data_IF_296649000461
#
_entry.id   IF_296649000461
#
_cell.length_a   1.000
_cell.length_b   1.000
_cell.length_c   1.000
_cell.angle_alpha   90.00
_cell.angle_beta   90.00
_cell.angle_gamma   90.00
#
_symmetry.space_group_name_H-M   'P 1'
#
loop_
_entity.id
_entity.type
_entity.pdbx_description
1 polymer ?
#
# COMPACT_ATOMS: atom_id res chain seq x y z
N UNK A 1 -26.01 -9.14 5.51
CA UNK A 1 -24.67 -9.42 5.93
C UNK A 1 -24.03 -7.37 6.05
N UNK A 2 -23.75 -7.81 7.74
CA UNK A 2 -22.82 -7.01 8.06
C UNK A 2 -21.26 -6.98 7.98
N UNK A 3 -20.82 -6.34 7.32
CA UNK A 3 -19.04 -6.36 6.77
C UNK A 3 -19.19 -6.17 8.04
N UNK A 4 -18.00 -6.95 9.11
CA UNK A 4 -17.21 -6.66 10.32
C UNK A 4 -16.14 -5.72 9.84
N UNK A 5 -16.46 -4.16 10.28
CA UNK A 5 -15.23 -3.39 9.93
C UNK A 5 -14.76 -3.53 10.82
N UNK A 6 -13.37 -3.57 10.80
CA UNK A 6 -12.28 -3.65 11.95
C UNK A 6 -12.37 -2.24 12.47
N UNK A 7 -12.53 -1.79 13.98
CA UNK A 7 -12.49 -0.98 14.49
C UNK A 7 -11.55 0.63 14.27
N UNK A 8 -11.82 1.46 14.51
CA UNK A 8 -11.10 3.29 14.10
C UNK A 8 -9.88 2.83 14.74
N UNK A 9 -8.99 3.05 14.05
CA UNK A 9 -7.68 3.20 14.47
C UNK A 9 -7.51 4.65 15.84
N UNK A 10 -7.26 4.29 16.79
CA UNK A 10 -6.73 5.19 17.98
C UNK A 10 -5.66 5.95 17.93
N UNK A 11 -6.13 7.08 18.49
CA UNK A 11 -4.87 8.33 18.55
C UNK A 11 -3.59 7.48 18.95
N UNK A 12 -3.44 6.93 20.03
CA UNK A 12 -2.90 6.16 20.95
C UNK A 12 -2.05 4.54 19.46
N UNK A 13 -2.92 4.32 18.83
CA UNK A 13 -2.10 2.71 17.96
C UNK A 13 -1.64 3.96 16.62
N UNK A 14 -1.98 4.95 16.18
CA UNK A 14 -1.18 6.22 15.24
C UNK A 14 -0.10 6.82 16.02
N UNK A 15 0.18 7.13 17.35
CA UNK A 15 1.35 7.02 17.57
C UNK A 15 2.58 6.27 17.42
N UNK A 16 1.74 5.21 18.32
CA UNK A 16 2.87 3.96 18.14
C UNK A 16 3.35 3.66 16.93
N UNK A 17 2.36 3.68 15.73
CA UNK A 17 2.77 3.38 14.18
C UNK A 17 3.71 4.36 13.71
N UNK A 18 3.46 5.74 13.98
CA UNK A 18 4.66 6.95 13.52
C UNK A 18 5.99 6.69 14.12
N UNK A 19 6.06 6.25 15.73
CA UNK A 19 7.29 5.87 16.33
C UNK A 19 7.85 5.03 15.81
N UNK A 20 7.28 3.39 15.36
CA UNK A 20 7.72 2.63 14.92
C UNK A 20 8.82 2.66 13.72
N UNK A 21 7.58 3.20 12.98
CA UNK A 21 8.58 3.49 11.44
C UNK A 21 9.59 4.66 11.54
N UNK A 22 9.42 5.77 12.03
CA UNK A 22 10.55 6.71 12.53
C UNK A 22 11.93 5.88 12.86
N UNK A 23 11.75 4.83 13.69
CA UNK A 23 12.67 4.08 14.05
C UNK A 23 13.46 3.17 12.77
N UNK A 24 12.31 2.96 11.90
CA UNK A 24 12.34 1.90 11.11
C UNK A 24 12.70 2.74 9.28
N UNK A 25 13.17 3.94 9.21
CA UNK A 25 12.76 4.68 7.95
C UNK A 25 12.48 3.77 6.93
N UNK A 26 13.46 2.63 6.50
CA UNK A 26 13.52 1.82 5.75
C UNK A 26 11.79 0.74 5.22
N UNK A 27 11.21 0.77 6.14
CA UNK A 27 9.91 0.85 6.00
C UNK A 27 9.24 1.72 5.30
N UNK A 28 9.52 3.22 5.58
CA UNK A 28 8.71 3.82 4.81
C UNK A 28 9.60 4.12 2.84
N UNK A 29 10.84 3.37 3.27
CA UNK A 29 11.17 3.90 1.76
C UNK A 29 10.77 2.72 0.35
N UNK A 30 10.15 2.97 -0.59
CA UNK A 30 9.78 2.19 -1.80
C UNK A 30 11.07 1.18 -2.44
N UNK A 31 12.33 1.51 -1.74
CA UNK A 31 13.44 0.71 -2.36
C UNK A 31 13.81 -0.64 -1.60
N UNK A 32 14.14 -1.50 -1.61
CA UNK A 32 15.15 -2.65 -1.04
C UNK A 32 16.51 -2.79 -1.56
N UNK A 33 16.91 -2.97 -0.77
CA UNK A 33 18.46 -3.04 -0.82
C UNK A 33 19.32 -5.02 -0.35
N UNK A 34 20.64 -5.20 -0.94
CA UNK A 34 21.19 -6.15 -0.07
C UNK A 34 20.88 -6.56 0.82
N UNK A 35 20.95 -5.04 1.87
CA UNK A 35 21.08 -5.00 3.62
C UNK A 35 19.45 -5.16 4.23
N UNK A 36 18.17 -4.93 3.72
CA UNK A 36 16.60 -4.85 3.64
C UNK A 36 16.38 -5.38 2.54
N UNK A 37 15.82 -6.70 3.08
CA UNK A 37 14.59 -7.85 1.72
C UNK A 37 13.23 -7.38 2.06
N UNK A 38 12.95 -7.42 1.23
CA UNK A 38 11.29 -7.37 0.95
C UNK A 38 10.95 -8.86 2.52
N UNK A 39 11.68 -9.86 3.02
CA UNK A 39 11.47 -10.56 4.24
C UNK A 39 11.17 -9.88 5.26
N UNK A 40 12.54 -9.25 5.53
CA UNK A 40 12.66 -8.53 6.80
C UNK A 40 11.68 -7.58 6.63
N UNK A 41 11.21 -6.75 5.74
CA UNK A 41 10.51 -5.47 5.72
C UNK A 41 9.21 -6.65 6.09
N UNK A 42 8.63 -7.41 5.87
CA UNK A 42 7.39 -8.24 5.84
C UNK A 42 7.21 -8.56 7.23
N UNK A 43 8.95 -9.18 8.30
CA UNK A 43 9.04 -9.46 9.30
C UNK A 43 8.53 -8.29 10.17
N UNK A 44 9.01 -6.95 10.03
CA UNK A 44 9.01 -5.98 10.85
C UNK A 44 7.52 -5.00 10.92
N UNK A 45 6.64 -5.31 9.63
CA UNK A 45 5.48 -5.29 9.65
C UNK A 45 4.46 -6.28 10.45
N UNK A 46 4.81 -7.65 10.55
CA UNK A 46 4.39 -8.53 11.47
C UNK A 46 4.63 -8.16 12.39
N UNK A 47 5.56 -7.52 13.22
CA UNK A 47 5.89 -7.56 14.97
C UNK A 47 5.37 -6.26 15.02
N UNK A 48 5.11 -5.23 14.27
CA UNK A 48 4.48 -3.87 14.23
C UNK A 48 2.86 -4.28 14.92
N UNK A 49 2.42 -5.22 13.47
CA UNK A 49 1.40 -6.17 13.75
C UNK A 49 0.67 -6.25 15.06
N UNK A 50 1.40 -6.79 15.36
CA UNK A 50 0.98 -7.71 16.69
C UNK A 50 1.44 -6.47 18.46
N UNK A 51 2.51 -5.92 18.04
CA UNK A 51 2.42 -4.79 19.31
C UNK A 51 1.30 -3.66 18.76
N UNK A 52 0.53 -3.08 18.03
CA UNK A 52 -0.24 -2.49 17.79
C UNK A 52 -1.69 -3.00 18.16
N UNK A 53 -1.80 -4.47 17.76
CA UNK A 53 -3.02 -5.50 18.01
C UNK A 53 -2.95 -5.72 19.51
N UNK A 54 -1.83 -5.58 20.21
CA UNK A 54 -1.78 -5.97 22.01
C UNK A 54 -2.71 -4.76 22.82
N UNK A 55 -2.82 -3.54 22.09
CA UNK A 55 -3.19 -2.02 22.72
C UNK A 55 -5.02 -2.50 22.97
N UNK A 56 -5.38 -2.59 24.19
CA UNK A 56 -6.43 -2.47 24.14
C UNK A 56 -7.57 -1.45 23.96
N UNK A 57 -8.53 -1.85 23.33
CA UNK A 57 -9.75 -0.68 22.79
C UNK A 57 -9.25 -0.41 21.16
N UNK A 58 -8.20 -0.65 20.76
CA UNK A 58 -7.89 -0.34 19.43
C UNK A 58 -8.06 -1.48 18.36
N UNK A 59 -8.08 -0.85 17.08
CA UNK A 59 -8.29 -1.94 16.29
C UNK A 59 -7.32 -2.92 15.53
N UNK A 60 -7.45 -4.11 15.46
CA UNK A 60 -7.34 -5.25 15.27
C UNK A 60 -7.30 -5.85 14.15
N UNK A 61 -6.20 -5.74 13.41
CA UNK A 61 -5.59 -5.36 11.98
C UNK A 61 -4.17 -6.56 11.79
N UNK A 62 -4.44 -7.29 10.64
CA UNK A 62 -3.28 -7.81 10.25
C UNK A 62 -2.42 -7.08 9.29
N UNK A 63 -0.87 -7.49 9.43
CA UNK A 63 0.47 -6.57 8.71
C UNK A 63 -0.24 -5.77 7.57
N UNK A 64 -0.72 -6.50 6.65
CA UNK A 64 -1.20 -5.72 5.21
C UNK A 64 -2.18 -4.80 5.32
N UNK A 65 -3.47 -4.76 6.29
CA UNK A 65 -4.00 -3.97 6.78
C UNK A 65 -3.69 -2.69 7.63
N UNK A 66 -2.48 -3.13 8.56
CA UNK A 66 -1.54 -2.62 9.03
C UNK A 66 -0.90 -1.03 7.87
N UNK A 67 -0.31 -1.72 7.15
CA UNK A 67 1.09 -0.89 5.83
C UNK A 67 -0.37 -0.36 5.18
N UNK A 68 -1.56 -0.99 4.94
CA UNK A 68 -2.48 0.28 4.35
C UNK A 68 -2.81 1.09 4.66
N UNK A 69 -3.11 1.47 6.27
CA UNK A 69 -3.64 2.54 7.09
C UNK A 69 -2.20 2.96 6.93
N UNK A 70 -1.30 2.88 7.13
CA UNK A 70 -0.25 3.65 6.99
C UNK A 70 -0.29 4.68 5.45
N UNK A 71 -0.05 3.62 4.27
CA UNK A 71 -0.56 4.69 3.16
C UNK A 71 -1.35 5.50 2.70
N UNK A 72 -2.65 5.35 3.94
CA UNK A 72 -4.14 5.90 3.90
C UNK A 72 -3.64 7.44 4.57
N UNK A 73 -2.72 7.07 5.66
CA UNK A 73 -2.13 8.49 6.78
C UNK A 73 -1.62 9.24 6.42
N UNK A 74 -0.75 8.73 5.36
CA UNK A 74 0.50 9.23 4.26
C UNK A 74 -0.27 10.53 3.50
N UNK A 75 -1.65 9.67 2.75
CA UNK A 75 -2.50 10.37 2.10
C UNK A 75 -3.11 11.75 2.41
N UNK A 76 -3.85 11.45 3.83
CA UNK A 76 -4.44 11.86 4.31
C UNK A 76 -4.14 13.28 4.57
N UNK A 77 -2.95 13.02 5.76
CA UNK A 77 -1.09 14.44 5.83
C UNK A 77 -1.27 15.35 5.07
N UNK A 78 -1.11 14.38 3.83
CA UNK A 78 -0.40 15.16 2.63
C UNK A 78 -1.25 16.07 1.70
N UNK A 79 -2.97 15.80 1.72
CA UNK A 79 -4.07 16.49 1.28
C UNK A 79 -4.50 17.51 2.34
N UNK A 80 -4.29 17.57 3.85
CA UNK A 80 -4.37 18.40 4.94
C UNK A 80 -3.45 19.53 5.09
N UNK A 81 -2.20 19.18 4.15
CA UNK A 81 -0.99 19.78 4.31
C UNK A 81 -1.09 20.39 3.02
N UNK A 82 -1.94 20.75 1.98
CA UNK A 82 -1.65 20.64 0.42
C UNK A 82 -3.17 21.61 0.90
N UNK A 83 -4.05 21.78 1.44
CA UNK A 83 -5.72 22.43 1.70
C UNK A 83 -4.85 23.67 2.42
N UNK A 84 -4.05 23.12 3.59
CA UNK A 84 -3.44 24.12 4.35
C UNK A 84 -2.65 25.22 4.05
N UNK A 85 -1.58 24.74 3.14
CA UNK A 85 -1.13 25.65 2.59
C UNK A 85 -1.83 26.65 1.13
N UNK A 86 -2.76 26.01 0.82
CA UNK A 86 -3.82 26.96 -0.08
C UNK A 86 -4.51 27.89 0.38
N UNK A 87 -5.10 27.25 1.69
CA UNK A 87 -5.88 28.46 2.65
C UNK A 87 -5.13 29.45 2.56
N UNK A 88 -3.63 29.22 3.23
CA UNK A 88 -2.66 30.32 3.54
C UNK A 88 -2.29 31.46 2.90
N UNK A 89 -2.55 30.79 1.25
CA UNK A 89 -2.16 31.90 0.16
C UNK A 89 -3.53 32.50 -0.42
N UNK A 90 -4.53 32.01 0.51
CA UNK A 90 -5.48 32.64 -0.49
C UNK A 90 -5.30 34.09 0.56
N UNK A 91 -5.32 35.71 0.17
CA UNK A 91 -6.01 36.84 0.20
C UNK A 91 -7.35 37.26 0.59
N UNK A 92 -8.17 37.45 1.66
CA UNK A 92 -9.63 37.58 1.48
C UNK A 92 -10.34 37.28 2.56
N UNK A 93 -9.82 37.96 4.04
CA UNK A 93 -10.75 37.28 5.60
C UNK A 93 -11.23 35.60 5.16
N UNK A 94 -10.33 34.89 4.51
CA UNK A 94 -11.27 33.59 4.78
C UNK A 94 -10.77 32.96 6.00
N UNK A 95 -11.34 32.07 6.18
CA UNK A 95 -11.15 30.73 7.72
C UNK A 95 -9.89 30.16 7.98
N UNK A 96 -9.56 30.62 9.28
CA UNK A 96 -8.27 30.03 9.37
C UNK A 96 -7.72 28.92 8.79
N UNK A 97 -6.58 28.05 8.73
CA UNK A 97 -6.40 26.49 8.39
C UNK A 97 -6.88 25.96 9.26
N UNK A 98 -7.27 24.89 9.03
CA UNK A 98 -7.25 23.73 10.65
C UNK A 98 -5.66 22.92 10.92
N UNK A 99 -5.56 23.25 12.00
CA UNK A 99 -4.42 22.87 12.28
C UNK A 99 -4.15 21.10 12.46
N UNK A 100 -2.60 20.76 12.15
CA UNK A 100 -2.10 20.11 12.04
C UNK A 100 -1.96 19.39 13.34
N UNK A 101 -2.71 18.03 13.70
CA UNK A 101 -1.87 17.46 14.97
C UNK A 101 -0.97 16.95 14.89
N UNK A 102 -0.06 16.97 15.97
CA UNK A 102 1.11 16.44 16.17
C UNK A 102 1.85 15.18 15.57
N UNK A 103 0.67 14.28 15.40
CA UNK A 103 0.83 12.77 14.94
C UNK A 103 0.73 13.06 13.23
N UNK A 104 0.33 14.14 12.60
CA UNK A 104 0.09 14.34 11.19
C UNK A 104 1.57 15.63 11.02
N UNK A 105 2.24 15.75 11.88
CA UNK A 105 3.19 16.63 11.76
C UNK A 105 4.41 15.62 11.42
N UNK A 106 4.25 14.56 12.53
CA UNK A 106 5.48 13.54 12.29
C UNK A 106 5.45 13.14 11.13
N UNK A 107 4.40 12.57 10.70
CA UNK A 107 4.22 11.60 9.05
C UNK A 107 4.91 12.52 8.25
N UNK A 108 4.20 14.16 8.41
CA UNK A 108 5.20 14.95 7.31
C UNK A 108 6.39 14.88 7.34
N UNK A 109 6.95 15.39 8.85
CA UNK A 109 8.53 14.67 8.91
C UNK A 109 9.39 13.35 7.83
N UNK A 110 8.71 12.66 7.98
CA UNK A 110 8.97 11.74 7.91
C UNK A 110 8.44 10.92 6.29
N UNK A 111 7.76 11.97 5.17
CA UNK A 111 7.65 11.74 4.01
C UNK A 111 8.50 12.40 3.80
N UNK A 112 8.37 13.88 4.19
CA UNK A 112 8.63 14.97 3.01
C UNK A 112 10.58 15.37 3.40
N UNK A 113 11.55 14.48 3.64
CA UNK A 113 13.19 14.92 3.75
C UNK A 113 13.31 15.49 2.41
N UNK A 114 12.87 14.90 0.87
CA UNK A 114 13.13 15.03 -0.08
C UNK A 114 12.21 15.87 -1.04
N UNK A 115 10.78 16.15 -0.30
CA UNK A 115 10.28 17.46 -1.79
C UNK A 115 9.95 18.73 -1.34
N UNK A 116 10.90 18.92 0.45
CA UNK A 116 10.43 20.56 0.61
C UNK A 116 11.93 21.99 0.22
N UNK A 117 12.92 20.55 0.39
CA UNK A 117 14.43 21.30 -0.12
C UNK A 117 15.24 20.35 -1.43
N UNK A 118 15.39 21.57 -2.55
CA UNK A 118 16.04 20.26 -3.45
C UNK A 118 17.07 20.09 -3.23
N UNK A 119 17.69 19.08 -4.23
CA UNK A 119 18.62 18.32 -3.60
C UNK A 119 19.83 19.07 -3.91
N UNK A 120 20.26 19.03 -2.34
CA UNK A 120 22.05 20.52 -2.14
C UNK A 120 22.69 20.02 -3.62
N UNK A 121 22.95 19.19 -3.97
CA UNK A 121 23.90 18.62 -5.45
C UNK A 121 23.95 18.84 -6.14
N UNK A 122 22.66 20.29 -6.37
CA UNK A 122 21.60 20.78 -7.52
C UNK A 122 22.10 22.10 -7.79
N UNK A 123 22.90 22.63 -8.09
CA UNK A 123 22.48 24.49 -8.06
C UNK A 123 21.91 24.60 -8.90
N UNK A 124 20.90 25.51 -8.43
CA UNK A 124 19.83 26.60 -9.19
C UNK A 124 20.18 27.19 -10.17
N UNK A 125 19.85 26.83 -11.44
CA UNK A 125 19.91 27.20 -12.92
C UNK A 125 19.65 28.64 -12.63
N UNK A 126 20.45 29.99 -12.24
CA UNK A 126 20.06 31.12 -12.68
C UNK A 126 20.41 31.62 -14.30
N UNK A 127 19.04 32.21 -14.37
CA UNK A 127 18.14 32.21 -15.83
C UNK A 127 18.39 34.07 -15.60
N UNK A 128 19.61 34.15 -15.63
CA UNK A 128 19.76 36.23 -16.45
C UNK A 128 18.45 36.98 -16.51
N UNK A 129 17.67 37.54 -15.68
CA UNK A 129 16.66 38.19 -16.27
C UNK A 129 16.66 39.63 -16.99
N UNK A 130 17.46 39.54 -18.18
CA UNK A 130 17.81 41.12 -18.46
C UNK A 130 16.80 42.08 -19.18
N UNK A 131 15.95 42.45 -17.81
CA UNK A 131 15.32 43.22 -18.90
C UNK A 131 16.00 44.75 -19.74
N UNK A 132 17.00 44.89 -19.77
CA UNK A 132 17.41 45.57 -21.08
C UNK A 132 17.95 45.02 -22.47
N UNK A 133 17.78 44.07 -22.84
CA UNK A 133 17.33 43.61 -24.17
C UNK A 133 16.14 42.80 -24.33
N UNK A 134 15.05 43.53 -23.92
CA UNK A 134 13.69 43.19 -24.58
C UNK A 134 12.95 44.55 -24.95
N UNK A 135 13.98 45.67 -25.31
CA UNK A 135 13.12 46.85 -25.92
C UNK A 135 13.01 47.00 -27.27
N UNK A 136 13.28 45.70 -27.74
CA UNK A 136 13.30 45.84 -29.43
C UNK A 136 11.62 44.85 -30.22
N UNK A 137 10.89 44.59 -30.01
CA UNK A 137 9.45 43.91 -30.09
C UNK A 137 8.43 44.84 -30.18
N UNK A 138 8.80 45.88 -30.91
CA UNK A 138 7.22 46.68 -31.48
C UNK A 138 7.76 47.27 -32.70
N UNK A 139 7.37 46.23 -33.72
CA UNK A 139 7.41 46.55 -35.12
C UNK A 139 5.45 46.54 -34.95
N UNK A 140 4.91 47.44 -35.34
CA UNK A 140 3.32 47.86 -35.42
C UNK A 140 3.00 47.76 -36.57
N UNK A 141 4.00 47.17 -37.54
CA UNK A 141 3.04 46.90 -38.88
C UNK A 141 3.38 45.99 -39.97
N UNK A 142 3.12 44.97 -38.81
CA UNK A 142 2.93 43.50 -39.67
C UNK A 142 1.56 43.10 -39.27
N UNK A 143 0.74 42.48 -39.99
CA UNK A 143 -0.91 42.40 -40.39
C UNK A 143 -0.93 40.77 -39.65
N UNK A 144 -1.71 40.74 -38.49
CA UNK A 144 -1.75 39.91 -37.65
C UNK A 144 -2.53 38.55 -38.76
N UNK A 145 -1.56 37.41 -38.54
CA UNK A 145 -2.11 36.29 -39.17
C UNK A 145 -2.32 35.56 -37.76
N UNK A 146 -3.78 35.19 -37.44
CA UNK A 146 -4.07 34.20 -36.05
C UNK A 146 -2.85 32.86 -35.69
N UNK A 147 -2.04 33.37 -34.72
CA UNK A 147 -2.07 32.26 -34.27
C UNK A 147 -2.99 31.36 -33.40
N UNK A 148 -3.01 30.52 -33.94
CA UNK A 148 -4.61 29.39 -33.16
C UNK A 148 -3.95 29.35 -31.60
N UNK A 149 -4.54 29.62 -30.55
CA UNK A 149 -4.02 29.29 -29.31
C UNK A 149 -4.53 28.03 -29.60
N UNK A 150 -3.68 26.81 -29.25
CA UNK A 150 -3.92 25.47 -29.09
C UNK A 150 -4.10 25.80 -27.60
N UNK A 151 -5.00 25.39 -27.17
CA UNK A 151 -5.58 25.18 -25.87
C UNK A 151 -4.77 23.98 -25.15
N UNK A 152 -3.91 23.86 -23.76
CA UNK A 152 -3.97 22.98 -23.39
C UNK A 152 -5.38 22.53 -22.30
N UNK A 153 -5.98 21.54 -23.03
CA UNK A 153 -6.91 20.83 -22.49
C UNK A 153 -6.53 20.35 -21.65
N UNK A 154 -6.57 20.58 -20.10
CA UNK A 154 -6.98 20.19 -18.58
C UNK A 154 -8.15 19.94 -18.38
N UNK A 155 -8.50 18.71 -19.52
CA UNK A 155 -9.82 17.92 -19.24
C UNK A 155 -9.51 16.92 -18.23
N UNK A 156 -9.67 16.97 -16.84
CA UNK A 156 -9.86 15.26 -16.05
C UNK A 156 -9.45 14.25 -16.65
N UNK A 157 -8.48 13.53 -16.32
CA UNK A 157 -8.15 12.77 -15.80
C UNK A 157 -9.07 11.53 -14.74
N UNK A 158 -9.73 11.05 -15.45
CA UNK A 158 -10.79 9.95 -14.72
C UNK A 158 -9.86 8.30 -14.08
N UNK A 159 -10.59 7.85 -13.12
CA UNK A 159 -10.00 6.89 -12.23
C UNK A 159 -9.33 6.10 -13.07
N UNK A 160 -7.50 5.99 -12.43
CA UNK A 160 -7.06 4.48 -12.20
C UNK A 160 -6.68 4.11 -11.27
N UNK A 161 -6.99 3.00 -10.07
CA UNK A 161 -7.22 2.58 -8.62
C UNK A 161 -5.42 1.72 -9.38
N UNK A 162 -4.31 2.07 -8.25
CA UNK A 162 -2.83 1.17 -8.37
C UNK A 162 -3.06 -0.18 -7.76
N UNK A 163 -2.86 -0.82 -8.31
CA UNK A 163 -2.47 -2.33 -7.81
C UNK A 163 -1.38 -2.20 -8.18
N UNK A 164 -0.49 -3.19 -6.80
CA UNK A 164 0.73 -3.62 -6.18
C UNK A 164 1.43 -3.78 -7.54
N UNK A 165 2.76 -3.26 -7.65
CA UNK A 165 4.30 -3.84 -8.10
C UNK A 165 5.19 -3.45 -7.81
N UNK A 166 6.60 -4.35 -7.06
CA UNK A 166 7.70 -4.28 -6.21
C UNK A 166 8.60 -4.95 -6.94
N UNK A 167 10.09 -5.22 -6.78
CA UNK A 167 10.64 -4.40 -7.88
C UNK A 167 11.44 -5.62 -8.34
N UNK A 168 12.53 -5.04 -9.41
CA UNK A 168 13.65 -5.87 -9.69
C UNK A 168 14.95 -5.24 -9.05
N UNK A 169 15.63 -5.95 -8.39
CA UNK A 169 16.94 -5.11 -7.81
C UNK A 169 17.94 -5.16 -8.98
N UNK A 170 18.87 -4.58 -8.79
CA UNK A 170 20.15 -4.01 -9.81
C UNK A 170 21.47 -4.73 -9.22
N UNK A 171 22.57 -5.18 -10.41
CA UNK A 171 23.84 -5.52 -10.57
C UNK A 171 24.59 -3.76 -10.89
N UNK A 172 25.55 -3.19 -10.05
CA UNK A 172 26.03 -2.51 -10.37
C UNK A 172 27.43 -2.88 -10.86
N UNK A 173 28.45 -2.64 -11.40
CA UNK A 173 29.18 -1.54 -12.11
C UNK A 173 30.65 -1.79 -12.43
N UNK A 174 31.17 -1.31 -13.29
CA UNK A 174 32.68 -0.92 -13.55
C UNK A 174 32.84 0.26 -14.64
N UNK A 175 33.37 1.73 -14.24
CA UNK A 175 34.12 2.20 -14.90
C UNK A 175 34.33 3.68 -15.89
N UNK A 176 33.21 4.70 -15.60
CA UNK A 176 34.33 5.77 -16.06
C UNK A 176 34.82 6.11 -17.48
N UNK A 177 33.87 6.76 -17.97
CA UNK A 177 34.80 8.25 -18.99
C UNK A 177 33.78 8.60 -19.90
N UNK A 178 33.28 10.24 -20.19
CA UNK A 178 32.39 11.09 -21.23
C UNK A 178 33.03 10.74 -22.40
N UNK A 179 32.53 10.19 -23.18
CA UNK A 179 33.02 10.90 -24.93
C UNK A 179 31.54 10.35 -25.57
N UNK A 180 30.97 10.93 -26.53
CA UNK A 180 29.91 10.62 -27.12
C UNK A 180 29.92 9.49 -28.14
N UNK A 181 29.41 8.67 -27.72
CA UNK A 181 29.56 7.15 -28.54
C UNK A 181 27.82 7.43 -29.41
N UNK A 182 27.99 7.08 -30.92
CA UNK A 182 27.49 7.37 -32.03
C UNK A 182 26.67 5.80 -31.82
N UNK A 183 25.40 6.04 -31.05
CA UNK A 183 24.56 4.27 -30.88
C UNK A 183 25.19 3.30 -32.19
N UNK A 184 24.89 2.26 -31.82
CA UNK A 184 25.23 1.11 -32.74
C UNK A 184 23.94 0.57 -32.43
N UNK A 185 23.19 0.85 -33.79
CA UNK A 185 22.13 0.07 -34.31
C UNK A 185 21.52 -1.50 -33.91
N UNK A 186 21.17 -1.48 -33.49
CA UNK A 186 20.80 -2.85 -32.56
C UNK A 186 20.27 -3.91 -34.36
N UNK A 187 21.23 -4.68 -34.93
CA UNK A 187 20.68 -5.51 -35.73
C UNK A 187 18.96 -6.16 -35.78
N UNK A 188 18.55 -6.37 -37.16
CA UNK A 188 17.00 -7.17 -36.46
C UNK A 188 16.95 -8.35 -36.11
N UNK A 189 17.86 -9.43 -36.37
CA UNK A 189 18.38 -10.71 -35.83
C UNK A 189 18.75 -10.44 -34.24
N UNK A 190 19.05 -9.55 -33.68
CA UNK A 190 19.21 -9.45 -32.14
C UNK A 190 18.41 -9.51 -31.11
N UNK A 191 17.37 -8.07 -32.24
CA UNK A 191 16.00 -7.79 -31.72
C UNK A 191 15.13 -8.71 -31.56
N UNK A 192 15.02 -9.74 -32.58
CA UNK A 192 14.26 -11.08 -32.77
C UNK A 192 14.49 -12.26 -31.65
N UNK A 193 16.09 -12.36 -31.47
CA UNK A 193 16.00 -13.19 -30.33
C UNK A 193 16.12 -12.52 -28.75
N UNK A 194 15.54 -11.57 -28.97
CA UNK A 194 15.74 -10.88 -27.80
C UNK A 194 14.03 -10.61 -27.36
N UNK A 195 13.37 -10.72 -28.52
CA UNK A 195 11.98 -10.62 -27.80
C UNK A 195 11.10 -12.25 -27.63
N UNK A 196 12.12 -13.33 -28.54
CA UNK A 196 11.52 -14.83 -28.29
C UNK A 196 11.91 -14.72 -26.75
N UNK A 197 13.46 -14.60 -26.39
CA UNK A 197 13.17 -14.91 -24.99
C UNK A 197 12.79 -14.05 -23.99
N UNK A 198 12.28 -12.69 -24.04
CA UNK A 198 11.02 -12.18 -23.19
C UNK A 198 9.19 -12.82 -23.23
N UNK A 199 9.03 -13.59 -24.14
CA UNK A 199 7.52 -13.80 -24.83
C UNK A 199 8.12 -15.68 -23.89
N UNK A 200 9.08 -16.14 -24.00
CA UNK A 200 9.49 -17.23 -23.18
C UNK A 200 9.49 -17.39 -21.86
N UNK A 201 10.10 -16.31 -21.50
CA UNK A 201 9.93 -15.91 -19.70
C UNK A 201 8.40 -15.56 -19.33
N UNK A 202 8.13 -14.55 -20.20
CA UNK A 202 6.38 -14.60 -20.06
C UNK A 202 4.98 -15.65 -19.93
N UNK A 203 5.15 -16.31 -20.86
CA UNK A 203 4.76 -17.59 -20.89
C UNK A 203 4.85 -18.22 -19.73
N UNK A 204 6.69 -18.76 -19.43
CA UNK A 204 6.85 -19.21 -17.77
C UNK A 204 6.10 -18.83 -16.74
N UNK A 205 6.22 -17.28 -16.27
CA UNK A 205 6.00 -16.69 -15.59
C UNK A 205 4.19 -16.75 -15.31
N UNK A 206 3.60 -17.04 -16.26
CA UNK A 206 2.19 -17.39 -16.40
C UNK A 206 1.50 -18.88 -16.14
N UNK A 207 2.50 -20.11 -16.42
CA UNK A 207 2.40 -21.13 -16.07
C UNK A 207 2.51 -21.47 -14.64
N UNK A 208 3.95 -20.62 -13.98
CA UNK A 208 4.15 -20.81 -12.29
C UNK A 208 2.94 -19.90 -11.59
N UNK A 209 2.24 -19.08 -12.05
CA UNK A 209 1.18 -18.43 -11.87
C UNK A 209 0.25 -19.28 -11.74
N UNK A 210 -0.43 -20.44 -12.69
CA UNK A 210 -1.43 -20.88 -12.64
C UNK A 210 -1.08 -22.31 -11.52
N UNK A 211 0.22 -22.58 -11.65
CA UNK A 211 0.97 -23.66 -10.52
C UNK A 211 0.50 -22.53 -9.51
N UNK A 212 1.10 -21.89 -8.94
CA UNK A 212 0.83 -21.18 -7.54
C UNK A 212 -0.66 -21.82 -7.31
N UNK A 213 -1.97 -21.22 -8.36
CA UNK A 213 -3.12 -21.10 -8.26
C UNK A 213 -4.02 -22.18 -7.96
N UNK A 214 -3.47 -23.45 -8.38
CA UNK A 214 -4.34 -24.60 -8.26
C UNK A 214 -3.47 -25.57 -6.86
N UNK A 215 -2.16 -25.18 -6.42
CA UNK A 215 -1.66 -25.62 -4.80
C UNK A 215 -2.87 -24.58 -4.03
N UNK A 216 -2.97 -23.42 -4.59
CA UNK A 216 -3.91 -22.87 -3.26
C UNK A 216 -5.40 -23.53 -3.20
N UNK A 217 -5.82 -23.27 -4.29
CA UNK A 217 -7.13 -24.17 -4.55
C UNK A 217 -6.92 -25.56 -3.48
N UNK A 218 -6.52 -26.20 -4.33
CA UNK A 218 -6.18 -27.50 -3.44
C UNK A 218 -5.76 -27.90 -2.34
N UNK A 219 -5.28 -27.21 -1.56
CA UNK A 219 -5.07 -26.62 -0.17
C UNK A 219 -6.49 -26.39 0.57
N UNK A 220 -6.98 -25.64 -0.22
CA UNK A 220 -8.17 -24.61 0.35
C UNK A 220 -9.49 -25.38 0.15
N UNK A 221 -9.52 -26.54 -1.04
CA UNK A 221 -10.66 -27.55 -0.72
C UNK A 221 -10.06 -28.62 0.52
N UNK A 222 -8.98 -29.35 0.66
CA UNK A 222 -8.41 -30.01 1.55
C UNK A 222 -8.90 -29.47 3.09
N UNK A 223 -8.92 -28.14 2.91
CA UNK A 223 -9.40 -27.69 4.42
C UNK A 223 -10.71 -27.47 4.60
N UNK A 224 -11.46 -27.21 3.88
CA UNK A 224 -12.75 -27.16 3.65
C UNK A 224 -13.62 -28.68 4.12
N UNK A 225 -12.83 -29.71 3.07
CA UNK A 225 -13.18 -30.91 3.50
C UNK A 225 -12.87 -31.23 4.86
N UNK A 226 -11.56 -30.86 5.57
CA UNK A 226 -11.54 -31.39 6.84
C UNK A 226 -12.49 -30.67 8.14
N UNK A 227 -13.09 -29.52 7.55
CA UNK A 227 -13.93 -28.33 8.51
C UNK A 227 -14.75 -29.29 8.72
N UNK A 228 -15.38 -29.72 7.26
CA UNK A 228 -16.34 -30.55 7.02
C UNK A 228 -16.65 -31.99 7.93
N UNK A 229 -15.64 -32.93 7.81
CA UNK A 229 -15.46 -33.53 8.73
C UNK A 229 -15.44 -33.48 10.02
N UNK A 230 -15.09 -32.65 10.79
CA UNK A 230 -15.02 -32.33 11.98
C UNK A 230 -16.35 -31.79 12.62
N UNK A 231 -16.84 -31.11 11.89
CA UNK A 231 -18.23 -30.55 12.21
C UNK A 231 -19.14 -31.46 12.29
N UNK A 232 -19.45 -32.42 11.59
CA UNK A 232 -19.78 -33.99 11.07
C UNK A 232 -19.22 -34.33 12.40
N UNK A 233 -18.44 -34.64 13.03
CA UNK A 233 -17.90 -35.56 14.01
C UNK A 233 -18.34 -35.12 15.32
N UNK A 234 -18.36 -33.68 15.58
CA UNK A 234 -18.88 -32.28 16.57
C UNK A 234 -19.92 -32.70 16.92
N UNK A 235 -20.62 -32.57 15.79
CA UNK A 235 -22.40 -32.89 16.07
C UNK A 235 -23.04 -34.07 16.11
N UNK A 236 -22.11 -35.33 16.12
CA UNK A 236 -22.40 -36.60 16.27
C UNK A 236 -22.37 -37.09 17.84
N UNK A 237 -20.57 -36.61 18.15
CA UNK A 237 -20.48 -36.70 19.96
C UNK A 237 -21.81 -35.84 20.52
N UNK A 238 -22.40 -34.49 20.27
CA UNK A 238 -23.57 -33.82 20.53
C UNK A 238 -24.26 -34.73 20.84
N UNK A 239 -24.62 -35.29 19.50
CA UNK A 239 -25.75 -36.29 19.30
C UNK A 239 -25.97 -37.24 20.92
N UNK A 240 -25.11 -38.10 20.70
CA UNK A 240 -24.70 -39.27 21.24
C UNK A 240 -24.85 -38.85 22.61
N UNK A 241 -24.11 -37.81 23.16
CA UNK A 241 -24.33 -37.02 24.35
C UNK A 241 -26.00 -36.79 24.99
N UNK A 242 -26.47 -36.05 24.11
CA UNK A 242 -27.81 -36.20 24.31
C UNK A 242 -28.83 -37.27 25.06
N UNK A 243 -28.98 -38.38 23.50
CA UNK A 243 -29.28 -39.61 24.29
C UNK A 243 -28.77 -40.15 25.58
N UNK A 244 -27.37 -40.19 25.68
CA UNK A 244 -27.22 -40.47 27.03
C UNK A 244 -27.87 -40.27 28.38
N UNK A 245 -27.90 -38.43 27.86
CA UNK A 245 -28.98 -38.17 28.90
C UNK A 245 -29.98 -38.10 29.11
N UNK A 246 -30.78 -38.40 28.02
CA UNK A 246 -32.16 -38.69 28.10
C UNK A 246 -32.11 -40.21 28.86
N UNK A 247 -30.97 -41.18 28.43
CA UNK A 247 -31.40 -42.48 29.29
C UNK A 247 -31.38 -42.40 30.27
N UNK A 248 -29.90 -41.47 30.72
CA UNK A 248 -30.08 -41.39 32.80
C UNK A 248 -31.37 -40.90 32.58
N UNK A 249 -32.07 -39.89 32.27
CA UNK A 249 -33.43 -39.33 32.70
C UNK A 249 -34.31 -40.44 32.65
N UNK A 250 -34.53 -41.33 32.10
CA UNK A 250 -35.30 -41.85 31.49
C UNK A 250 -35.14 -43.39 33.42
N UNK A 251 -33.46 -43.32 33.15
CA UNK A 251 -33.97 -44.46 34.67
C UNK A 251 -34.03 -44.20 35.68
N UNK A 252 -33.40 -42.70 35.82
CA UNK A 252 -34.11 -42.06 37.29
C UNK A 252 -35.28 -42.08 37.35
N UNK A 253 -36.65 -41.98 36.57
CA UNK A 253 -37.67 -41.59 36.80
C UNK A 253 -38.38 -43.19 37.09
N UNK A 254 -37.62 -43.99 36.32
CA UNK A 254 -37.91 -45.58 36.75
C UNK A 254 -37.79 -45.77 38.33
N UNK A 255 -36.51 -45.45 38.79
CA UNK A 255 -36.21 -45.79 39.99
C UNK A 255 -36.59 -45.24 41.35
N UNK A 256 -37.21 -43.70 40.71
CA UNK A 256 -37.97 -42.83 41.49
C UNK A 256 -39.60 -43.46 41.65
N UNK A 257 -40.32 -44.11 40.59
CA UNK A 257 -41.60 -44.22 40.79
C UNK A 257 -41.80 -45.98 41.88
N UNK A 258 -39.89 -46.55 41.46
CA UNK A 258 -40.25 -47.91 42.16
C UNK A 258 -40.26 -47.99 43.65
N UNK A 259 -39.52 -46.62 44.39
CA UNK A 259 -39.20 -45.95 45.39
C UNK A 259 -40.68 -45.53 46.26
N UNK A 260 -41.54 -44.89 45.52
CA UNK A 260 -43.30 -44.76 45.60
C UNK A 260 -44.01 -45.57 45.86
N UNK A 261 -43.70 -47.05 45.42
CA UNK A 261 -44.78 -47.82 45.36
C UNK A 261 -44.63 -49.04 46.87
N UNK A 262 -43.34 -49.13 47.82
CA UNK A 262 -43.17 -49.53 48.98
C UNK A 262 -42.78 -48.32 49.60
#
# INVERSE_FOLDING_TARGET
MSGNRAGAVTEFQKTVLTEYLKDHSQLCSSKFSDSFTHKEAQNLWIRLSENLNSIPGGAKKGWKQWRRTWADLKRITKKKASDTKKKMRQTGGGEPPNEMTQNENVILELITPSSTYGHENIEETVVPFDFENNLNLMDINKPSTSSEINSLNIGNQEEHGYALSEPAETTSAINKTTTPLRGKRVTASRRHITALKLNQNLVNSIDEKKDIMANYYGNKIKFMQFRKVYCKRKLNLMKENNENQKKILTALRILLRNTRSN
#
